data_IF_577583006299
#
_entry.id   IF_577583006299
#
_cell.length_a   1.000
_cell.length_b   1.000
_cell.length_c   1.000
_cell.angle_alpha   90.00
_cell.angle_beta   90.00
_cell.angle_gamma   90.00
#
_symmetry.space_group_name_H-M   'P 1'
#
loop_
_entity.id
_entity.type
_entity.pdbx_description
1 polymer ?
#
# COMPACT_ATOMS: atom_id res chain seq x y z
N UNK A 1 29.38 -8.64 -19.71
CA UNK A 1 28.87 -7.28 -19.30
C UNK A 1 28.33 -6.23 -20.09
N UNK A 2 27.57 -6.51 -21.31
CA UNK A 2 27.95 -5.76 -22.07
C UNK A 2 26.79 -5.00 -22.66
N UNK A 3 25.49 -5.40 -23.11
CA UNK A 3 25.03 -4.36 -23.50
C UNK A 3 23.34 -4.74 -23.18
N UNK A 4 23.11 -5.70 -22.50
CA UNK A 4 21.56 -6.24 -21.94
C UNK A 4 21.81 -5.39 -20.76
N UNK A 5 22.85 -5.69 -19.84
CA UNK A 5 22.73 -4.70 -18.92
C UNK A 5 23.25 -3.04 -18.74
N UNK A 6 23.08 -2.70 -19.99
CA UNK A 6 22.96 -0.88 -19.65
C UNK A 6 21.54 -0.75 -20.34
N UNK A 7 21.22 -1.60 -21.03
CA UNK A 7 19.16 -1.55 -21.31
C UNK A 7 18.28 -1.69 -20.21
N UNK A 8 19.15 -2.76 -19.06
CA UNK A 8 18.36 -3.67 -17.83
C UNK A 8 17.97 -2.15 -17.23
N UNK A 9 19.63 -1.31 -17.22
CA UNK A 9 19.67 -0.68 -16.04
C UNK A 9 18.81 1.43 -16.53
N UNK A 10 19.17 1.25 -18.03
CA UNK A 10 18.65 2.68 -18.43
C UNK A 10 16.82 2.37 -17.89
N UNK A 11 16.32 1.34 -18.30
CA UNK A 11 14.57 0.77 -18.56
C UNK A 11 14.73 0.81 -17.07
N UNK A 12 15.35 0.55 -16.43
CA UNK A 12 14.74 0.82 -14.66
C UNK A 12 14.72 2.29 -14.36
N UNK A 13 15.91 2.76 -14.55
CA UNK A 13 16.27 4.35 -14.39
C UNK A 13 15.09 4.87 -14.81
N UNK A 14 14.76 4.66 -16.33
CA UNK A 14 13.60 5.66 -16.52
C UNK A 14 12.54 5.25 -16.19
N UNK A 15 11.91 4.11 -15.68
CA UNK A 15 10.80 3.58 -15.06
C UNK A 15 10.38 4.08 -13.32
N UNK A 16 12.11 4.64 -12.90
CA UNK A 16 12.23 4.95 -11.60
C UNK A 16 11.83 6.45 -11.80
N UNK A 17 12.10 6.94 -12.28
CA UNK A 17 11.81 8.61 -12.77
C UNK A 17 10.67 8.68 -13.56
N UNK A 18 10.07 7.66 -13.98
CA UNK A 18 8.61 7.81 -14.03
C UNK A 18 7.33 7.77 -13.11
N UNK A 19 8.17 6.99 -12.00
CA UNK A 19 7.87 6.77 -10.83
C UNK A 19 7.48 8.23 -9.96
N UNK A 20 8.59 8.44 -9.71
CA UNK A 20 8.98 10.01 -9.27
C UNK A 20 8.09 10.94 -10.14
N UNK A 21 8.27 11.06 -11.03
CA UNK A 21 7.47 12.41 -12.16
C UNK A 21 5.77 11.62 -12.27
N UNK A 22 5.24 10.69 -11.60
CA UNK A 22 3.72 10.52 -11.77
C UNK A 22 2.91 10.55 -12.95
N UNK A 23 4.36 10.02 -13.61
CA UNK A 23 3.51 10.09 -15.28
C UNK A 23 2.43 9.94 -15.57
N UNK A 24 1.97 8.53 -15.21
CA UNK A 24 1.14 7.11 -15.51
C UNK A 24 0.85 6.68 -14.31
N UNK A 25 -0.74 6.13 -14.26
CA UNK A 25 -0.87 5.09 -13.39
C UNK A 25 0.91 3.91 -12.91
N UNK A 26 1.08 3.67 -11.75
CA UNK A 26 2.13 2.98 -11.49
C UNK A 26 2.16 1.53 -12.28
N UNK A 27 1.14 0.88 -12.73
CA UNK A 27 1.16 -0.14 -12.71
C UNK A 27 1.04 0.00 -14.38
N UNK A 28 0.89 0.89 -14.93
CA UNK A 28 1.19 1.14 -16.52
C UNK A 28 2.68 1.25 -16.47
N UNK A 29 3.32 2.32 -15.80
CA UNK A 29 4.61 2.21 -15.84
C UNK A 29 5.19 1.19 -15.53
N UNK A 30 5.38 0.24 -14.30
CA UNK A 30 5.96 -1.07 -14.46
C UNK A 30 5.43 -2.33 -15.68
N UNK A 31 4.26 -2.21 -16.23
CA UNK A 31 4.11 -2.84 -17.57
C UNK A 31 4.31 -2.26 -18.77
N UNK A 32 5.35 -1.17 -19.06
CA UNK A 32 5.67 -0.48 -19.85
C UNK A 32 6.86 -1.58 -19.75
N UNK A 33 7.63 -0.85 -18.55
CA UNK A 33 9.55 -1.74 -18.15
C UNK A 33 9.05 -2.88 -18.85
N UNK A 34 7.94 -4.07 -18.26
CA UNK A 34 8.14 -5.25 -18.59
C UNK A 34 7.88 -5.43 -20.27
N UNK A 35 7.06 -4.78 -20.71
CA UNK A 35 7.20 -5.34 -22.07
C UNK A 35 8.23 -4.48 -23.14
N UNK A 36 9.23 -3.65 -22.49
CA UNK A 36 10.26 -3.27 -23.14
C UNK A 36 11.41 -4.03 -22.43
N UNK A 37 11.63 -5.01 -21.44
CA UNK A 37 12.16 -5.86 -21.59
C UNK A 37 11.80 -7.63 -22.36
N UNK A 38 10.35 -7.40 -22.72
CA UNK A 38 10.14 -9.18 -23.57
C UNK A 38 10.50 -8.30 -24.84
N UNK A 39 10.51 -7.34 -25.64
CA UNK A 39 10.65 -6.56 -26.89
C UNK A 39 12.51 -6.80 -27.24
N UNK A 40 12.91 -6.42 -25.68
CA UNK A 40 14.87 -6.46 -26.14
C UNK A 40 15.14 -7.99 -25.74
N UNK A 41 14.30 -8.67 -25.58
CA UNK A 41 14.41 -10.48 -25.21
C UNK A 41 15.45 -10.66 -23.81
N UNK A 42 15.40 -9.44 -22.86
CA UNK A 42 15.75 -8.96 -21.82
C UNK A 42 15.40 -10.30 -20.74
N UNK A 43 14.21 -10.50 -20.91
CA UNK A 43 13.30 -11.83 -20.42
C UNK A 43 12.42 -12.18 -21.04
N UNK A 44 12.10 -13.76 -20.85
CA UNK A 44 11.65 -14.53 -21.72
C UNK A 44 9.69 -14.43 -21.26
N UNK A 45 8.66 -14.79 -22.35
CA UNK A 45 7.46 -14.30 -21.38
C UNK A 45 7.36 -15.50 -20.09
N UNK A 46 7.68 -16.55 -19.87
CA UNK A 46 8.09 -17.46 -19.41
C UNK A 46 8.24 -16.78 -17.73
N UNK A 47 9.32 -16.10 -17.82
CA UNK A 47 9.96 -15.77 -17.21
C UNK A 47 9.25 -13.96 -16.47
N UNK A 48 8.55 -13.49 -17.28
CA UNK A 48 8.04 -12.27 -17.01
C UNK A 48 6.26 -12.86 -16.29
N UNK A 49 5.43 -13.98 -16.85
CA UNK A 49 4.90 -14.47 -15.56
C UNK A 49 4.85 -15.46 -14.72
N UNK A 50 6.30 -15.54 -14.31
CA UNK A 50 6.78 -16.34 -13.37
C UNK A 50 6.59 -14.95 -11.75
N UNK A 51 6.98 -13.63 -12.26
CA UNK A 51 6.76 -12.96 -11.25
C UNK A 51 5.54 -12.74 -10.63
N UNK A 52 4.46 -13.00 -11.75
CA UNK A 52 3.12 -13.18 -11.04
C UNK A 52 2.59 -14.19 -10.39
N UNK A 53 3.13 -15.21 -9.98
CA UNK A 53 3.20 -16.41 -9.58
C UNK A 53 3.81 -16.56 -8.30
N UNK A 54 4.98 -15.31 -7.97
CA UNK A 54 5.60 -15.32 -6.47
C UNK A 54 4.30 -15.60 -5.60
N UNK A 55 5.19 -16.34 -4.76
CA UNK A 55 4.45 -16.12 -3.39
C UNK A 55 4.15 -14.77 -2.65
N UNK A 56 4.87 -13.80 -2.69
CA UNK A 56 4.91 -12.81 -2.04
C UNK A 56 3.94 -12.40 -3.03
N UNK A 57 3.52 -12.25 -4.17
CA UNK A 57 2.36 -11.59 -4.60
C UNK A 57 0.46 -11.82 -4.30
N UNK A 58 0.98 -13.24 -4.45
CA UNK A 58 -0.36 -13.96 -3.71
C UNK A 58 -0.24 -13.69 -2.26
N UNK A 59 0.29 -13.50 -1.43
CA UNK A 59 0.11 -13.07 -0.32
C UNK A 59 -0.04 -11.18 0.05
N UNK A 60 0.25 -10.36 -0.90
CA UNK A 60 -0.42 -9.30 -0.92
C UNK A 60 -1.70 -8.63 -1.61
N UNK A 61 -1.86 -10.26 -2.30
CA UNK A 61 -3.63 -11.00 -2.65
C UNK A 61 -4.60 -10.97 -1.42
N UNK A 62 -4.16 -11.79 -0.80
CA UNK A 62 -4.42 -12.67 0.23
C UNK A 62 -4.62 -11.25 1.26
N UNK A 63 -3.72 -10.59 1.73
CA UNK A 63 -3.67 -9.17 2.79
C UNK A 63 -4.90 -8.35 1.85
N UNK A 64 -5.33 -7.96 1.11
CA UNK A 64 -6.13 -7.19 0.26
C UNK A 64 -7.98 -7.90 0.49
N UNK A 65 -7.88 -8.96 0.32
CA UNK A 65 -8.57 -9.68 0.53
C UNK A 65 -9.17 -9.61 1.96
N UNK A 66 -8.14 -10.02 3.06
CA UNK A 66 -8.54 -9.76 4.56
C UNK A 66 -9.00 -8.23 4.60
N UNK A 67 -8.25 -7.29 4.19
CA UNK A 67 -8.45 -6.02 4.64
C UNK A 67 -10.07 -5.65 4.18
N UNK A 68 -10.58 -6.29 2.63
CA UNK A 68 -11.60 -5.41 2.93
C UNK A 68 -13.05 -6.48 3.52
N UNK A 69 -12.21 -7.66 4.06
CA UNK A 69 -13.39 -8.55 4.98
C UNK A 69 -13.41 -7.50 6.02
N UNK A 70 -12.59 -7.21 6.47
CA UNK A 70 -12.60 -6.77 7.76
C UNK A 70 -13.25 -5.57 7.96
N UNK A 71 -13.32 -4.58 6.76
CA UNK A 71 -13.61 -3.21 6.04
C UNK A 71 -15.03 -3.57 6.28
N UNK A 72 -16.05 -4.53 5.71
CA UNK A 72 -17.06 -4.92 5.29
C UNK A 72 -17.82 -5.64 6.43
N UNK A 73 -16.76 -5.97 7.25
CA UNK A 73 -17.14 -6.68 8.72
C UNK A 73 -17.36 -5.76 9.77
N UNK A 74 -17.00 -4.47 9.76
CA UNK A 74 -17.39 -3.22 10.48
C UNK A 74 -16.51 -3.39 12.20
N UNK A 75 -15.39 -4.11 12.07
CA UNK A 75 -14.50 -4.46 13.19
C UNK A 75 -14.17 -3.00 13.83
N UNK A 76 -13.45 -2.69 12.69
CA UNK A 76 -12.80 -1.09 12.72
C UNK A 76 -13.48 0.09 13.30
N UNK A 77 -14.85 -0.35 12.85
CA UNK A 77 -15.67 1.52 13.50
C UNK A 77 -15.92 0.71 14.68
N UNK A 78 -16.08 -0.30 15.37
CA UNK A 78 -16.35 -0.71 16.82
C UNK A 78 -14.76 -0.66 17.82
N UNK A 79 -13.64 -1.10 17.33
CA UNK A 79 -12.49 -0.85 18.22
C UNK A 79 -11.94 0.71 17.88
N UNK A 80 -12.09 1.07 16.55
CA UNK A 80 -12.62 2.75 16.70
C UNK A 80 -12.96 3.65 17.79
N UNK A 81 -14.29 3.23 17.95
CA UNK A 81 -15.04 3.87 19.28
C UNK A 81 -14.20 3.37 20.66
N UNK A 82 -13.60 2.16 20.81
CA UNK A 82 -13.09 1.86 22.09
C UNK A 82 -11.75 2.61 22.29
N UNK A 83 -11.08 3.01 21.19
CA UNK A 83 -9.35 3.60 21.17
C UNK A 83 -9.48 5.11 21.63
N UNK A 84 -10.81 5.51 20.95
CA UNK A 84 -11.24 6.84 21.16
C UNK A 84 -10.92 7.34 22.85
N UNK A 85 -10.16 8.77 22.84
CA UNK A 85 -9.91 9.01 24.36
C UNK A 85 -11.82 9.48 24.77
N UNK A 86 -12.28 9.15 25.95
CA UNK A 86 -13.47 9.93 26.04
C UNK A 86 -13.39 11.27 26.72
N UNK A 87 -12.27 11.74 27.31
CA UNK A 87 -11.82 12.51 28.52
C UNK A 87 -10.59 13.73 27.76
N UNK A 88 -10.76 14.87 27.67
CA UNK A 88 -9.62 15.91 27.05
C UNK A 88 -8.31 15.14 27.93
N UNK A 89 -7.73 15.29 27.17
CA UNK A 89 -5.96 14.69 27.42
C UNK A 89 -5.13 15.69 26.95
N UNK A 90 -4.18 16.41 27.62
CA UNK A 90 -2.94 16.67 26.67
C UNK A 90 -2.62 16.44 25.16
N UNK A 91 -2.85 17.17 24.34
CA UNK A 91 -2.33 16.65 22.70
C UNK A 91 -1.31 14.97 22.32
N UNK A 92 0.12 15.64 23.38
CA UNK A 92 0.66 14.46 22.78
C UNK A 92 0.18 13.08 23.87
N UNK A 93 -0.24 12.87 24.75
CA UNK A 93 -1.03 11.60 25.09
C UNK A 93 -1.90 11.22 24.52
N UNK A 94 -2.84 11.76 23.80
CA UNK A 94 -4.12 11.77 23.02
C UNK A 94 -3.47 11.32 21.61
N UNK A 95 -2.64 12.14 21.23
CA UNK A 95 -2.21 10.95 19.83
C UNK A 95 -1.77 10.05 20.11
N UNK A 96 -0.77 9.61 21.22
CA UNK A 96 -0.13 8.38 21.55
C UNK A 96 -1.20 7.23 21.97
N UNK A 97 -2.16 8.03 22.57
CA UNK A 97 -3.52 6.74 22.84
C UNK A 97 -3.98 6.60 21.61
N UNK A 98 -4.27 7.64 20.46
CA UNK A 98 -4.74 6.78 19.05
C UNK A 98 -3.78 6.22 18.34
N UNK A 99 -2.83 6.42 17.55
CA UNK A 99 -1.65 7.00 17.06
C UNK A 99 -0.95 4.77 17.27
N UNK A 100 -0.77 4.52 18.80
CA UNK A 100 -0.34 2.88 19.10
C UNK A 100 -0.95 2.43 18.03
N UNK A 101 -3.16 2.27 19.18
CA UNK A 101 -3.28 0.86 18.27
C UNK A 101 -3.47 1.51 17.13
N UNK A 102 -3.76 2.39 16.44
CA UNK A 102 -4.18 2.50 15.16
C UNK A 102 -2.87 1.92 14.25
N UNK A 103 -1.33 2.01 14.74
CA UNK A 103 -0.39 1.55 14.03
C UNK A 103 -0.19 0.09 14.26
N UNK A 104 -0.42 -0.52 15.30
CA UNK A 104 -0.43 -2.40 15.37
C UNK A 104 -1.54 -2.61 14.67
N UNK A 105 -2.74 -2.01 14.45
CA UNK A 105 -4.08 -2.70 13.12
C UNK A 105 -3.44 -2.35 11.71
N UNK A 106 -2.28 -1.02 11.69
CA UNK A 106 -1.97 -1.12 10.22
C UNK A 106 -0.63 -2.10 9.84
N UNK A 107 -0.66 -2.92 11.08
CA UNK A 107 0.28 -3.50 10.77
C UNK A 107 0.08 -5.10 10.26
N UNK A 108 -1.18 -5.36 10.12
CA UNK A 108 -1.54 -6.36 9.89
C UNK A 108 -2.67 -6.04 8.22
N UNK A 109 -3.28 -4.88 8.17
CA UNK A 109 -4.03 -4.31 7.39
C UNK A 109 -3.50 -3.36 5.95
N UNK A 110 -3.58 -3.35 4.88
CA UNK A 110 -3.28 -2.70 4.04
C UNK A 110 -3.66 -1.43 4.92
N UNK A 111 -2.56 -0.39 4.12
CA UNK A 111 -2.37 0.86 4.87
C UNK A 111 -4.45 1.88 4.81
N UNK A 112 -4.47 1.51 3.58
CA UNK A 112 -5.88 2.50 2.75
C UNK A 112 -7.30 2.23 3.46
N UNK A 113 -7.90 1.33 3.59
CA UNK A 113 -8.56 1.05 4.06
C UNK A 113 -8.66 1.28 6.33
N UNK A 114 -7.88 1.40 6.80
CA UNK A 114 -7.23 1.70 8.06
C UNK A 114 -7.36 3.78 7.95
N UNK A 115 -6.93 4.18 6.76
CA UNK A 115 -6.98 6.11 6.88
C UNK A 115 -8.72 6.07 6.16
N UNK A 116 -9.21 5.30 5.23
CA UNK A 116 -10.67 5.69 4.85
C UNK A 116 -11.38 5.43 6.45
N UNK A 117 -11.07 4.65 7.15
CA UNK A 117 -12.39 4.67 8.59
C UNK A 117 -12.01 5.73 9.48
N UNK A 118 -10.53 5.36 9.68
CA UNK A 118 -10.10 6.29 10.99
C UNK A 118 -10.09 8.18 10.82
N UNK A 119 -9.79 8.43 9.66
CA UNK A 119 -9.85 9.70 9.33
C UNK A 119 -11.40 10.31 9.56
N UNK A 120 -12.28 10.04 9.02
CA UNK A 120 -13.72 10.94 9.17
C UNK A 120 -14.13 10.27 10.76
N UNK A 121 -13.76 8.95 11.39
CA UNK A 121 -14.17 8.70 12.78
C UNK A 121 -13.29 9.57 13.93
N UNK A 122 -11.66 9.75 13.31
CA UNK A 122 -11.06 11.06 14.40
C UNK A 122 -11.83 12.84 14.14
N UNK A 123 -12.00 13.29 12.76
CA UNK A 123 -12.62 14.05 12.76
C UNK A 123 -14.03 14.57 13.51
N UNK A 124 -15.09 13.26 13.20
CA UNK A 124 -16.32 13.09 14.40
C UNK A 124 -15.81 13.26 15.66
N UNK A 125 -14.78 12.59 16.20
CA UNK A 125 -14.42 12.59 17.50
C UNK A 125 -14.37 14.08 18.24
N UNK A 126 -13.10 14.59 17.39
CA UNK A 126 -12.73 15.94 17.20
C UNK A 126 -13.87 16.95 17.13
N UNK A 127 -14.48 16.67 16.33
CA UNK A 127 -15.98 18.09 16.32
C UNK A 127 -16.64 17.93 17.83
N UNK A 128 -16.96 16.89 18.55
CA UNK A 128 -17.48 16.45 19.69
C UNK A 128 -16.79 16.86 21.02
N UNK A 129 -15.64 17.55 20.84
CA UNK A 129 -14.87 17.75 22.01
C UNK A 129 -14.85 18.70 22.17
#
# INVERSE_FOLDING_TARGET
MTITAYIALGVILLMVIALIREMMRPGLILFSALVIFMITDIISAEEALSGFSNTAMITVALLFLVSEGVKESGVLNRIGRVILPKKRKPIPRLLMQIMIPVAALSAFLNNTPVVIIFAPMLKKWADKL
#
